data_IF_841530920333
#
_entry.id   IF_841530920333
#
_cell.length_a   1.000
_cell.length_b   1.000
_cell.length_c   1.000
_cell.angle_alpha   90.00
_cell.angle_beta   90.00
_cell.angle_gamma   90.00
#
_symmetry.space_group_name_H-M   'P 1'
#
loop_
_entity.id
_entity.type
_entity.pdbx_description
1 polymer ?
#
# COMPACT_ATOMS: atom_id res chain seq x y z
N UNK A 1 41.33 1.20 -37.10
CA UNK A 1 40.17 1.29 -37.23
C UNK A 1 38.77 0.20 -36.23
N UNK A 2 38.27 1.05 -35.71
CA UNK A 2 36.97 0.09 -35.06
C UNK A 2 35.83 0.26 -35.54
N UNK A 3 35.79 -1.11 -35.75
CA UNK A 3 33.75 -1.60 -36.33
C UNK A 3 33.02 -1.35 -35.21
N UNK A 4 32.27 -0.11 -34.87
CA UNK A 4 30.86 0.27 -34.95
C UNK A 4 30.18 -0.90 -34.78
N UNK A 5 29.75 -1.68 -33.69
CA UNK A 5 28.61 -2.63 -33.51
C UNK A 5 27.91 -1.96 -32.61
N UNK A 6 26.48 -1.33 -32.93
CA UNK A 6 25.09 -0.61 -32.74
C UNK A 6 24.43 -2.22 -32.15
N UNK A 7 24.49 -2.11 -30.76
CA UNK A 7 24.24 -3.45 -29.87
C UNK A 7 22.82 -2.58 -29.69
N UNK A 8 21.58 -2.67 -30.05
CA UNK A 8 20.43 -2.87 -30.08
C UNK A 8 20.15 -2.49 -27.83
N UNK A 9 19.45 -1.86 -27.64
CA UNK A 9 19.16 -1.51 -26.41
C UNK A 9 17.55 -1.66 -26.20
N UNK A 10 17.58 -3.33 -25.83
CA UNK A 10 16.19 -4.01 -25.61
C UNK A 10 15.90 -3.52 -24.43
N UNK A 11 15.33 -1.89 -24.18
CA UNK A 11 14.27 -1.54 -22.90
C UNK A 11 13.25 -2.09 -23.79
N UNK A 12 12.45 -2.91 -23.36
CA UNK A 12 10.77 -3.34 -23.80
C UNK A 12 10.35 -4.40 -23.16
N UNK A 13 9.63 -4.13 -21.65
CA UNK A 13 8.94 -5.23 -21.51
C UNK A 13 8.19 -4.22 -20.34
N UNK A 14 8.17 -2.98 -19.85
CA UNK A 14 7.61 -2.19 -18.88
C UNK A 14 5.87 -1.75 -19.68
N UNK A 15 6.44 -1.71 -20.93
CA UNK A 15 5.58 -0.70 -21.84
C UNK A 15 3.79 -0.89 -21.77
N UNK A 16 3.21 -1.27 -20.35
CA UNK A 16 2.00 -2.04 -20.71
C UNK A 16 1.04 -2.23 -19.34
N UNK A 17 1.85 -1.62 -18.01
CA UNK A 17 0.85 -1.51 -16.49
C UNK A 17 0.89 -0.51 -16.46
N UNK A 18 1.15 0.74 -17.37
CA UNK A 18 0.25 2.41 -17.04
C UNK A 18 -1.28 2.14 -16.33
N UNK A 19 -1.52 1.35 -15.13
CA UNK A 19 -3.09 2.14 -14.49
C UNK A 19 -2.92 3.49 -14.67
N UNK A 20 -4.28 3.97 -14.38
CA UNK A 20 -4.41 5.43 -14.39
C UNK A 20 -3.61 6.14 -13.96
N UNK A 21 -3.30 7.51 -14.17
CA UNK A 21 -1.84 8.06 -13.24
C UNK A 21 -2.32 8.77 -11.77
N UNK A 22 -3.34 8.20 -11.61
CA UNK A 22 -3.51 8.27 -9.85
C UNK A 22 -3.51 6.99 -8.76
N UNK A 23 -3.56 5.99 -9.81
CA UNK A 23 -3.47 4.84 -9.17
C UNK A 23 -1.74 4.17 -8.96
N UNK A 24 -0.85 5.22 -9.83
CA UNK A 24 0.90 4.61 -10.00
C UNK A 24 1.22 5.41 -8.54
N UNK A 25 0.43 5.41 -7.19
CA UNK A 25 1.28 5.85 -6.08
C UNK A 25 0.38 4.72 -5.39
N UNK A 26 -0.24 3.98 -4.98
CA UNK A 26 -1.03 3.08 -4.32
C UNK A 26 0.21 2.10 -3.62
N UNK A 27 -0.04 1.76 -2.63
CA UNK A 27 1.06 0.74 -1.90
C UNK A 27 0.39 -0.51 -2.76
N UNK A 28 1.86 -1.52 -2.69
CA UNK A 28 1.60 -2.79 -3.88
C UNK A 28 2.37 -3.49 -2.00
N UNK A 29 1.86 -4.57 -1.70
CA UNK A 29 3.12 -5.28 -0.24
C UNK A 29 2.71 -6.85 -0.77
N UNK A 30 3.87 -7.13 -0.65
CA UNK A 30 4.50 -8.70 -0.61
C UNK A 30 4.46 -9.17 0.98
N UNK A 31 3.83 -10.12 1.14
CA UNK A 31 4.36 -10.79 2.40
C UNK A 31 5.14 -11.87 1.75
N UNK A 32 5.76 -12.05 2.74
CA UNK A 32 7.48 -12.97 3.05
C UNK A 32 7.74 -13.56 4.11
N UNK A 33 7.74 -14.90 3.87
CA UNK A 33 7.97 -15.88 5.21
C UNK A 33 9.21 -16.45 5.32
N UNK A 34 10.11 -15.90 6.39
CA UNK A 34 10.97 -16.58 6.43
C UNK A 34 11.19 -17.46 7.52
N UNK A 35 12.01 -18.39 7.81
CA UNK A 35 12.20 -19.45 9.57
C UNK A 35 12.23 -18.63 10.40
N UNK A 36 12.52 -17.18 10.45
CA UNK A 36 12.94 -16.22 11.28
C UNK A 36 12.00 -15.43 11.61
N UNK A 37 10.99 -15.57 10.81
CA UNK A 37 9.84 -14.99 10.67
C UNK A 37 8.67 -14.13 9.47
N UNK A 38 7.87 -13.07 9.78
CA UNK A 38 7.13 -12.57 9.01
C UNK A 38 7.79 -11.21 8.26
N UNK A 39 8.36 -10.83 7.26
CA UNK A 39 8.23 -9.54 7.17
C UNK A 39 7.90 -9.55 5.59
N UNK A 40 7.06 -7.83 5.28
CA UNK A 40 6.34 -7.45 4.07
C UNK A 40 7.70 -6.14 3.34
N UNK A 41 7.42 -6.31 2.08
CA UNK A 41 7.90 -5.66 0.90
C UNK A 41 6.93 -4.95 0.57
N UNK A 42 6.66 -3.75 0.77
CA UNK A 42 5.75 -3.07 0.53
C UNK A 42 6.59 -1.81 -0.86
N UNK A 43 5.34 -1.56 -1.56
CA UNK A 43 6.05 -0.64 -3.28
C UNK A 43 4.58 0.53 -3.34
N UNK A 44 4.99 1.69 -3.66
CA UNK A 44 4.38 2.92 -3.86
C UNK A 44 5.17 3.90 -4.97
N UNK A 45 4.53 3.29 -5.74
CA UNK A 45 5.71 4.09 -7.13
C UNK A 45 6.75 3.89 -6.90
N UNK A 46 7.65 4.55 -6.83
CA UNK A 46 9.69 4.66 -6.72
C UNK A 46 9.55 4.20 -5.40
N UNK A 47 8.70 4.44 -4.05
CA UNK A 47 9.20 3.83 -2.97
C UNK A 47 9.08 2.95 -2.67
N UNK A 48 9.78 1.79 -1.86
CA UNK A 48 9.86 0.79 -1.09
C UNK A 48 10.22 0.90 0.47
N UNK A 49 9.56 0.16 0.84
CA UNK A 49 10.11 -0.13 2.36
C UNK A 49 9.42 -1.68 3.04
N UNK A 50 11.12 -2.10 3.38
CA UNK A 50 11.07 -3.47 4.56
C UNK A 50 10.22 -2.84 5.63
N UNK A 51 9.05 -3.69 5.88
CA UNK A 51 8.41 -4.02 7.25
C UNK A 51 8.66 -5.38 7.91
N UNK A 52 8.97 -5.07 9.30
CA UNK A 52 9.64 -6.07 9.70
C UNK A 52 8.78 -5.37 11.56
N UNK A 53 7.79 -6.22 12.14
CA UNK A 53 7.31 -5.90 13.25
C UNK A 53 6.72 -4.23 13.20
N UNK A 54 7.04 -3.66 14.19
CA UNK A 54 6.84 -2.14 13.92
C UNK A 54 8.18 -1.51 13.61
N UNK A 55 8.97 -2.07 12.56
CA UNK A 55 10.17 -0.99 12.00
C UNK A 55 9.74 -1.24 10.24
N UNK A 56 9.99 0.00 9.67
CA UNK A 56 10.01 0.46 8.59
C UNK A 56 11.09 1.07 7.92
N UNK A 57 11.88 0.05 6.98
CA UNK A 57 13.35 0.30 6.45
C UNK A 57 12.97 1.05 5.06
N UNK A 58 13.43 2.36 4.88
CA UNK A 58 13.06 3.09 3.20
C UNK A 58 14.22 2.06 2.54
N UNK A 59 14.10 1.43 1.22
CA UNK A 59 14.68 1.00 0.56
C UNK A 59 14.54 1.59 -0.63
N UNK A 60 15.94 2.00 -1.42
CA UNK A 60 16.26 2.15 -2.95
C UNK A 60 16.20 0.80 -3.59
N UNK A 61 16.22 1.02 -5.05
CA UNK A 61 16.36 -0.21 -5.88
C UNK A 61 18.29 0.21 -6.23
N UNK A 62 19.30 -1.55 -6.21
CA UNK A 62 20.08 -1.07 -6.84
C UNK A 62 20.04 -1.85 -8.33
N UNK A 63 21.01 -1.12 -9.19
CA UNK A 63 21.15 -2.42 -10.52
C UNK A 63 21.81 -3.70 -10.35
N UNK A 64 21.11 -4.36 -10.93
CA UNK A 64 20.74 -6.19 -10.39
C UNK A 64 21.52 -6.89 -12.05
N UNK A 65 22.17 -7.89 -12.20
CA UNK A 65 22.23 -8.20 -13.48
C UNK A 65 21.28 -9.09 -13.60
N UNK A 66 20.40 -10.01 -12.73
CA UNK A 66 19.41 -10.60 -12.50
C UNK A 66 18.35 -9.96 -11.67
N UNK A 67 16.96 -9.95 -11.35
CA UNK A 67 15.95 -9.42 -10.69
C UNK A 67 15.53 -7.96 -9.96
N UNK A 68 15.17 -8.00 -9.32
CA UNK A 68 15.01 -6.56 -8.45
C UNK A 68 16.04 -7.12 -6.81
N UNK A 69 17.17 -5.86 -6.72
CA UNK A 69 17.32 -5.71 -5.84
C UNK A 69 16.98 -4.12 -5.03
N UNK A 70 16.82 -4.57 -4.05
CA UNK A 70 16.42 -3.32 -2.99
C UNK A 70 17.12 -3.73 -1.53
N UNK A 71 17.96 -2.19 -1.13
CA UNK A 71 19.11 -2.17 -0.48
C UNK A 71 18.32 -0.89 0.44
N UNK A 72 18.01 -1.20 2.29
CA UNK A 72 17.99 -0.31 3.10
C UNK A 72 18.61 0.82 2.49
N UNK A 73 18.39 1.75 3.07
CA UNK A 73 18.46 3.49 2.78
C UNK A 73 19.76 3.96 3.93
N UNK A 74 19.53 3.34 5.24
CA UNK A 74 20.34 3.91 6.30
C UNK A 74 21.24 2.61 6.45
N UNK A 75 20.90 1.40 6.31
CA UNK A 75 21.59 -0.11 6.69
C UNK A 75 22.04 -1.02 5.11
N UNK A 76 22.93 -0.67 4.31
CA UNK A 76 23.48 -1.70 2.60
C UNK A 76 23.34 -3.02 3.39
N UNK A 77 23.57 -2.93 4.66
CA UNK A 77 23.68 -4.75 5.28
C UNK A 77 21.85 -5.15 5.11
N UNK A 78 21.25 -4.80 5.12
CA UNK A 78 20.00 -5.10 4.48
C UNK A 78 19.40 -4.62 3.22
N UNK A 79 19.13 -5.71 2.98
CA UNK A 79 18.42 -5.76 1.22
C UNK A 79 17.81 -7.18 1.41
N UNK A 80 16.77 -6.82 0.11
CA UNK A 80 15.62 -8.02 -0.42
C UNK A 80 15.87 -7.98 -1.97
N UNK A 81 16.35 -9.65 -2.33
CA UNK A 81 16.16 -9.70 -3.48
C UNK A 81 15.52 -10.74 -4.25
N UNK A 82 14.84 -10.44 -5.51
CA UNK A 82 14.07 -11.03 -6.05
C UNK A 82 13.86 -11.94 -6.83
N UNK A 83 13.82 -12.67 -7.49
CA UNK A 83 13.97 -13.28 -8.94
C UNK A 83 13.01 -13.84 -9.45
N UNK A 84 11.85 -13.85 -9.49
CA UNK A 84 10.38 -14.82 -10.19
C UNK A 84 9.86 -15.29 -8.77
N UNK A 85 9.70 -16.17 -8.38
CA UNK A 85 9.08 -16.56 -7.11
C UNK A 85 10.19 -16.57 -5.82
N UNK A 86 11.58 -16.63 -6.45
CA UNK A 86 12.72 -16.44 -5.20
C UNK A 86 12.84 -15.29 -5.03
N UNK A 87 12.71 -15.20 -3.70
CA UNK A 87 12.84 -14.18 -2.74
C UNK A 87 14.73 -14.54 -1.56
N UNK A 88 15.35 -13.70 -1.69
CA UNK A 88 16.26 -13.69 -0.32
C UNK A 88 16.28 -12.72 0.37
N UNK A 89 16.58 -12.13 1.70
CA UNK A 89 16.84 -11.52 2.32
C UNK A 89 18.24 -11.03 3.36
N UNK A 90 18.57 -10.26 3.05
CA UNK A 90 19.52 -10.56 4.00
C UNK A 90 19.06 -9.07 5.51
N UNK A 91 19.46 -9.60 6.54
CA UNK A 91 18.99 -8.54 7.32
C UNK A 91 19.69 -8.16 8.55
N UNK A 92 20.09 -6.82 8.56
CA UNK A 92 21.25 -6.48 9.71
C UNK A 92 22.67 -7.76 9.41
N UNK A 93 23.18 -7.50 7.88
CA UNK A 93 24.24 -8.86 7.91
C UNK A 93 23.57 -9.81 8.16
N UNK A 94 22.88 -10.16 8.78
CA UNK A 94 22.39 -11.92 8.18
C UNK A 94 21.19 -12.42 7.50
N UNK A 95 21.99 -13.33 6.68
CA UNK A 95 21.16 -14.06 5.69
C UNK A 95 19.70 -14.50 6.61
N UNK A 96 18.31 -14.72 5.86
CA UNK A 96 17.16 -15.31 6.64
C UNK A 96 17.24 -16.61 5.90
N UNK A 97 16.89 -17.41 6.08
CA UNK A 97 16.54 -19.24 5.99
C UNK A 97 15.16 -19.33 5.72
N UNK A 98 15.16 -19.99 4.28
CA UNK A 98 14.27 -20.73 4.24
C UNK A 98 12.91 -19.81 3.34
N UNK A 99 13.62 -18.34 3.03
CA UNK A 99 12.46 -17.56 2.85
C UNK A 99 11.41 -17.83 1.10
N UNK A 100 10.02 -17.58 1.64
CA UNK A 100 9.40 -17.84 0.40
C UNK A 100 8.07 -16.18 0.13
N UNK A 101 8.02 -15.72 -0.85
CA UNK A 101 6.72 -15.07 -0.84
C UNK A 101 5.50 -15.74 -0.60
N UNK A 102 4.85 -15.26 0.69
CA UNK A 102 3.84 -15.89 0.92
C UNK A 102 2.06 -15.44 0.72
N UNK A 103 2.24 -14.34 -0.03
CA UNK A 103 0.98 -13.23 -0.62
C UNK A 103 1.35 -12.59 -1.14
N UNK A 104 0.19 -11.57 -1.56
CA UNK A 104 0.83 -10.37 -2.52
C UNK A 104 -0.72 -9.39 -1.94
N UNK A 105 -1.21 -8.54 -1.80
CA UNK A 105 -1.94 -7.45 -0.90
C UNK A 105 -1.81 -6.03 -2.00
N UNK A 106 -2.88 -5.76 -2.11
CA UNK A 106 -3.49 -4.62 -3.12
C UNK A 106 -4.42 -3.90 -2.26
N UNK A 107 -3.92 -2.15 -2.50
CA UNK A 107 -4.97 -1.74 -2.42
C UNK A 107 -6.69 -1.54 -2.66
N UNK A 108 -6.61 -1.77 -4.21
CA UNK A 108 -7.85 -2.44 -5.17
C UNK A 108 -8.35 -3.49 -4.69
N UNK A 109 -9.44 -3.78 -5.64
CA UNK A 109 -9.64 -5.52 -5.75
C UNK A 109 -11.12 -5.75 -4.72
N UNK A 110 -10.70 -5.45 -3.68
CA UNK A 110 -11.55 -6.07 -2.52
C UNK A 110 -12.16 -4.80 -1.75
N UNK A 111 -13.04 -4.70 -0.77
CA UNK A 111 -13.51 -3.99 -0.23
C UNK A 111 -12.54 -3.31 1.17
N UNK A 112 -12.33 -2.92 1.78
CA UNK A 112 -11.74 -2.65 3.28
C UNK A 112 -12.89 -2.11 4.29
N UNK A 113 -13.10 -3.39 5.14
CA UNK A 113 -13.67 -3.28 6.57
C UNK A 113 -13.17 -2.03 7.36
N UNK A 114 -14.10 -0.77 7.51
CA UNK A 114 -12.61 0.60 8.63
C UNK A 114 -13.01 -0.33 10.10
N UNK A 115 -12.00 -0.62 10.72
CA UNK A 115 -12.16 -0.62 11.98
C UNK A 115 -11.51 0.52 13.40
N UNK A 116 -10.99 1.57 12.73
CA UNK A 116 -10.94 2.50 13.59
C UNK A 116 -10.72 3.40 12.47
N UNK A 117 -11.66 5.03 13.44
CA UNK A 117 -11.67 6.21 12.86
C UNK A 117 -11.28 7.52 13.88
N UNK A 118 -10.37 8.11 13.70
CA UNK A 118 -9.56 9.15 14.42
C UNK A 118 -9.01 8.95 15.62
N UNK A 119 -8.37 7.69 15.79
CA UNK A 119 -8.92 6.77 17.18
C UNK A 119 -9.63 6.39 18.16
N UNK A 120 -10.79 6.08 17.45
CA UNK A 120 -11.85 5.59 17.81
C UNK A 120 -12.26 4.53 17.17
N UNK A 121 -12.34 3.42 17.84
CA UNK A 121 -13.25 2.21 17.26
C UNK A 121 -14.64 2.20 16.60
N UNK A 122 -14.53 1.13 16.02
CA UNK A 122 -15.87 1.39 15.26
C UNK A 122 -16.86 0.22 15.53
N UNK A 123 -18.12 0.49 15.83
CA UNK A 123 -18.50 0.48 16.68
C UNK A 123 -20.52 0.16 15.99
N UNK A 124 -21.52 -1.18 16.02
CA UNK A 124 -22.13 -1.40 15.08
C UNK A 124 -22.15 -1.24 13.89
N UNK A 125 -22.39 -0.42 12.93
CA UNK A 125 -22.20 -0.74 11.96
C UNK A 125 -20.97 -0.55 10.96
N UNK A 126 -20.32 -1.27 10.80
CA UNK A 126 -18.88 -1.05 10.21
C UNK A 126 -18.82 -0.15 8.67
N UNK A 127 -18.03 0.73 8.54
CA UNK A 127 -18.13 1.59 7.45
C UNK A 127 -16.96 0.28 6.53
N UNK A 128 -17.18 0.81 5.23
CA UNK A 128 -16.33 -0.07 4.04
C UNK A 128 -15.85 0.98 2.94
N UNK A 129 -14.91 0.32 2.54
CA UNK A 129 -14.30 1.18 1.73
C UNK A 129 -13.54 0.79 0.40
N UNK A 130 -13.91 0.71 -1.12
CA UNK A 130 -13.35 -0.02 -2.13
C UNK A 130 -12.86 0.98 -2.88
N UNK A 131 -11.47 1.04 -3.54
CA UNK A 131 -11.35 1.46 -4.59
C UNK A 131 -11.10 0.71 -6.07
N UNK A 132 -11.56 1.45 -6.83
CA UNK A 132 -11.49 1.11 -8.26
C UNK A 132 -10.57 1.24 -8.51
N UNK A 133 -10.04 0.76 -10.13
CA UNK A 133 -8.75 0.94 -10.57
C UNK A 133 -8.63 1.92 -11.95
N UNK A 134 -10.03 3.05 -11.58
CA UNK A 134 -10.01 3.99 -12.51
C UNK A 134 -9.43 5.46 -11.62
N UNK A 135 -10.11 5.39 -10.68
CA UNK A 135 -9.55 6.85 -9.38
C UNK A 135 -10.56 7.18 -8.42
N UNK A 136 -11.84 6.10 -8.51
CA UNK A 136 -12.52 6.50 -7.69
C UNK A 136 -12.34 5.39 -6.93
N UNK A 137 -13.45 5.95 -5.34
CA UNK A 137 -13.78 4.73 -4.37
C UNK A 137 -14.85 5.07 -4.24
N UNK A 138 -15.46 4.00 -3.70
CA UNK A 138 -16.88 3.96 -2.94
C UNK A 138 -16.92 3.18 -1.40
N UNK A 139 -17.92 3.11 -0.66
CA UNK A 139 -18.23 2.64 0.32
C UNK A 139 -19.36 3.29 1.29
N UNK A 140 -19.78 2.41 2.17
CA UNK A 140 -20.57 2.72 3.30
C UNK A 140 -19.99 3.09 4.32
N UNK A 141 -20.54 4.58 4.63
CA UNK A 141 -20.25 5.25 6.09
C UNK A 141 -21.03 4.38 7.34
N UNK A 142 -21.68 3.60 6.93
CA UNK A 142 -22.43 2.35 7.99
C UNK A 142 -24.02 3.02 7.77
N UNK A 143 -24.39 3.96 7.37
CA UNK A 143 -25.66 4.62 7.47
C UNK A 143 -25.56 5.11 5.97
N UNK A 144 -24.93 5.75 5.06
CA UNK A 144 -24.78 5.94 3.86
C UNK A 144 -23.95 5.73 2.72
N UNK A 145 -24.52 5.14 2.05
CA UNK A 145 -23.50 5.20 0.98
C UNK A 145 -22.26 6.41 0.16
N UNK A 146 -21.36 6.36 0.02
CA UNK A 146 -20.29 7.32 -0.20
C UNK A 146 -19.94 7.17 -1.45
N UNK A 147 -19.31 7.66 -2.71
CA UNK A 147 -18.57 7.92 -3.11
C UNK A 147 -17.34 8.88 -3.23
N UNK A 148 -16.13 8.78 -3.81
CA UNK A 148 -15.15 10.24 -4.15
C UNK A 148 -13.99 9.60 -5.71
N UNK A 149 -13.19 10.49 -5.36
CA UNK A 149 -11.95 10.26 -6.29
C UNK A 149 -10.61 10.48 -5.76
N UNK A 150 -9.89 9.41 -6.02
CA UNK A 150 -8.51 9.46 -5.65
C UNK A 150 -7.52 10.21 -6.56
N UNK A 151 -7.24 11.75 -5.77
CA UNK A 151 -5.97 12.47 -6.52
C UNK A 151 -4.48 12.80 -5.92
N UNK A 152 -3.79 12.74 -7.05
CA UNK A 152 -2.38 13.27 -6.49
C UNK A 152 -2.13 13.84 -4.79
N UNK A 153 -3.18 14.56 -4.12
CA UNK A 153 -3.36 15.29 -3.27
C UNK A 153 -3.90 14.75 -2.40
N UNK A 154 -4.72 13.82 -2.48
CA UNK A 154 -5.21 13.14 -2.23
C UNK A 154 -6.70 13.24 -1.72
N UNK A 155 -8.02 12.54 -1.43
CA UNK A 155 -9.30 12.71 -1.52
C UNK A 155 -10.03 13.96 -2.17
N UNK A 156 -10.68 13.39 -3.22
CA UNK A 156 -11.57 14.87 -4.06
C UNK A 156 -12.44 14.98 -3.14
N UNK A 157 -13.55 16.01 -3.17
CA UNK A 157 -15.31 15.93 -2.65
C UNK A 157 -16.07 14.44 -2.56
N UNK A 158 -16.10 14.30 -1.44
CA UNK A 158 -16.86 13.10 -1.25
C UNK A 158 -19.12 13.49 -1.62
N UNK A 159 -19.02 12.52 -2.34
CA UNK A 159 -20.82 12.76 -2.59
C UNK A 159 -21.29 11.40 -1.28
N UNK A 160 -22.48 11.71 -1.08
CA UNK A 160 -23.30 10.75 -0.20
C UNK A 160 -24.41 10.58 -0.07
N UNK A 161 -24.95 9.69 0.35
CA UNK A 161 -26.60 9.67 -0.11
C UNK A 161 -27.32 10.30 1.62
N UNK A 162 -28.38 10.86 1.56
CA UNK A 162 -28.70 11.27 3.06
C UNK A 162 -30.09 10.60 3.62
N UNK A 163 -29.73 9.94 3.86
CA UNK A 163 -30.42 8.75 4.85
C UNK A 163 -30.21 8.59 6.19
N UNK A 164 -31.49 8.91 7.07
CA UNK A 164 -31.53 9.16 9.07
C UNK A 164 -31.30 7.45 9.24
N UNK A 165 -30.23 8.06 10.25
CA UNK A 165 -30.01 6.28 10.96
C UNK A 165 -29.98 7.27 12.49
N UNK A 166 -30.06 6.04 13.11
CA UNK A 166 -29.40 6.11 14.72
C UNK A 166 -27.86 7.20 15.44
N UNK A 167 -28.19 8.06 15.85
CA UNK A 167 -27.52 9.31 16.05
C UNK A 167 -25.86 8.66 16.41
N UNK A 168 -25.60 7.62 17.02
CA UNK A 168 -24.30 6.88 16.76
C UNK A 168 -23.42 6.95 15.95
N UNK A 169 -24.37 6.31 14.74
CA UNK A 169 -24.09 5.42 13.15
C UNK A 169 -24.03 7.15 12.46
N UNK A 170 -25.03 7.85 12.18
CA UNK A 170 -24.75 9.42 12.03
C UNK A 170 -23.53 10.32 12.72
N UNK A 171 -22.95 10.04 13.93
CA UNK A 171 -21.92 10.77 14.63
C UNK A 171 -20.50 10.18 13.84
N UNK A 172 -20.29 8.69 13.72
CA UNK A 172 -19.44 7.88 13.08
C UNK A 172 -19.61 7.92 11.97
N UNK A 173 -20.31 8.11 10.93
CA UNK A 173 -19.89 8.36 9.92
C UNK A 173 -19.40 9.97 9.55
N UNK A 174 -19.91 11.17 10.00
CA UNK A 174 -19.41 12.01 9.74
C UNK A 174 -17.66 12.44 10.63
N UNK A 175 -17.82 11.56 11.31
CA UNK A 175 -16.09 11.24 11.59
C UNK A 175 -15.37 10.68 10.68
N UNK A 176 -16.00 10.00 10.02
CA UNK A 176 -15.48 9.07 8.54
C UNK A 176 -15.03 10.13 7.68
N UNK A 177 -16.63 10.87 7.13
CA UNK A 177 -16.12 11.67 6.45
C UNK A 177 -15.19 13.04 6.78
N UNK A 178 -14.64 13.26 7.72
CA UNK A 178 -13.83 14.49 7.84
C UNK A 178 -12.63 13.75 7.92
N UNK A 179 -12.62 12.84 8.68
CA UNK A 179 -11.32 11.58 8.58
C UNK A 179 -10.65 11.63 7.23
N UNK A 180 -11.52 11.01 6.18
CA UNK A 180 -11.24 11.27 4.67
C UNK A 180 -10.68 12.37 4.04
N UNK A 181 -12.02 13.16 4.02
CA UNK A 181 -11.41 14.53 4.42
C UNK A 181 -9.98 15.23 4.32
N UNK A 182 -9.23 14.97 4.81
CA UNK A 182 -7.54 15.09 5.45
C UNK A 182 -6.62 14.02 5.21
N UNK A 183 -7.10 12.80 4.46
CA UNK A 183 -6.12 12.29 4.12
C UNK A 183 -4.96 12.53 2.74
N UNK A 184 -3.75 12.36 3.06
CA UNK A 184 -2.62 12.57 2.31
C UNK A 184 -1.77 11.28 1.55
N UNK A 185 -1.72 10.30 2.55
CA UNK A 185 -1.38 9.21 2.26
C UNK A 185 -2.08 8.00 2.42
N UNK A 186 -1.76 6.80 1.49
CA UNK A 186 -2.32 5.10 1.69
C UNK A 186 -1.11 3.99 1.95
N UNK A 187 -1.13 3.56 2.92
CA UNK A 187 -0.43 2.44 3.61
C UNK A 187 -1.03 1.47 4.12
N UNK A 188 -0.07 -0.20 3.47
CA UNK A 188 -0.38 -0.80 4.01
C UNK A 188 1.01 -1.35 5.40
N UNK A 189 0.10 -1.95 5.83
CA UNK A 189 1.09 -2.21 7.86
C UNK A 189 1.39 -3.58 7.25
N UNK A 190 2.40 -3.44 8.05
CA UNK A 190 3.26 -5.28 8.11
C UNK A 190 2.32 -6.03 8.54
N UNK A 191 0.94 -6.49 8.67
CA UNK A 191 -0.06 -7.08 8.83
C UNK A 191 -0.76 -7.37 7.55
N UNK A 192 -0.52 -6.51 6.77
CA UNK A 192 -1.37 -5.98 5.44
C UNK A 192 -3.02 -5.35 5.53
N UNK A 193 -2.88 -4.99 6.66
CA UNK A 193 -3.70 -3.85 7.03
C UNK A 193 -3.68 -2.64 6.10
N UNK A 194 -4.58 -1.46 6.16
CA UNK A 194 -4.73 -0.34 5.61
C UNK A 194 -4.91 0.73 6.27
N UNK A 195 -3.66 1.48 5.88
CA UNK A 195 -3.52 2.60 7.14
C UNK A 195 -3.83 3.64 6.29
N UNK A 196 -4.94 4.61 6.50
CA UNK A 196 -4.83 6.29 5.78
C UNK A 196 -4.19 7.31 6.64
N UNK A 197 -3.73 8.28 6.15
CA UNK A 197 -2.80 9.02 7.00
C UNK A 197 -3.00 10.45 6.40
N UNK A 198 -2.91 11.22 7.74
CA UNK A 198 -2.85 12.47 7.53
C UNK A 198 -1.75 13.52 7.55
N UNK A 199 -0.75 13.55 7.20
CA UNK A 199 0.82 13.36 7.66
C UNK A 199 1.35 12.44 8.16
N UNK A 200 1.51 11.99 9.03
CA UNK A 200 2.36 11.14 9.86
C UNK A 200 1.42 10.86 11.04
N UNK A 201 0.02 11.06 11.44
CA UNK A 201 -0.82 10.37 11.92
C UNK A 201 -1.93 9.43 11.10
N UNK A 202 -2.04 8.09 11.47
CA UNK A 202 -2.78 7.25 10.95
C UNK A 202 -4.34 7.87 10.86
N UNK A 203 -5.14 8.48 10.40
CA UNK A 203 -6.43 9.00 10.73
C UNK A 203 -7.87 7.60 10.72
N UNK A 204 -7.32 6.62 9.80
CA UNK A 204 -8.39 5.73 9.67
C UNK A 204 -7.36 3.99 9.41
N UNK A 205 -8.10 3.19 10.08
CA UNK A 205 -7.32 1.76 10.08
C UNK A 205 -8.43 0.80 9.69
N UNK A 206 -7.96 -0.20 8.67
CA UNK A 206 -9.10 -0.62 7.85
C UNK A 206 -8.06 -2.12 7.56
N UNK A 207 -9.22 -3.39 7.53
CA UNK A 207 -8.58 -4.66 7.37
C UNK A 207 -9.79 -5.18 6.00
N UNK A 208 -9.03 -6.58 5.88
CA UNK A 208 -10.03 -7.34 4.84
C UNK A 208 -9.83 -8.85 5.60
#
# INVERSE_FOLDING_TARGET
MPKRSLGLVLAGALTGLAGPVWAQGLPVQMAITCAEGGLSLSMSGERAELLSGDVALPLRQEPAASGMRMVAEVDPDTWVWTKGDEVTVMLAGRELSACAVSGMTTVTGAPWTVTEIAGAPVTGSAPDLLWDEEGGFTGSGGCNRFTGSWGPEGPGPLAATRMACPEPVMAQEQALFAALARVTGVRLDAQGGLDLRAGDEVVIRARR
#
